data_IF_856219087099
#
_entry.id   IF_856219087099
#
_cell.length_a   1.000
_cell.length_b   1.000
_cell.length_c   1.000
_cell.angle_alpha   90.00
_cell.angle_beta   90.00
_cell.angle_gamma   90.00
#
_symmetry.space_group_name_H-M   'P 1'
#
loop_
_entity.id
_entity.type
_entity.pdbx_description
1 polymer ?
#
# COMPACT_ATOMS: atom_id res chain seq x y z
N UNK A 1 26.86 11.48 -9.15
CA UNK A 1 27.31 9.89 -9.31
C UNK A 1 26.53 9.65 -8.71
N UNK A 2 25.80 8.12 -9.50
CA UNK A 2 24.78 7.37 -8.42
C UNK A 2 26.02 6.45 -8.33
N UNK A 3 25.58 6.24 -7.00
CA UNK A 3 26.45 5.02 -6.49
C UNK A 3 26.07 3.38 -6.66
N UNK A 4 26.75 2.64 -7.14
CA UNK A 4 26.46 1.00 -6.97
C UNK A 4 26.83 0.08 -5.95
N UNK A 5 26.53 -0.55 -5.26
CA UNK A 5 27.08 -1.35 -4.63
C UNK A 5 27.88 -2.46 -4.56
N UNK A 6 29.26 -2.30 -5.57
CA UNK A 6 30.03 -3.43 -5.75
C UNK A 6 30.23 -4.49 -4.98
N UNK A 7 29.57 -5.25 -4.79
CA UNK A 7 29.37 -6.92 -3.93
C UNK A 7 28.04 -7.73 -4.67
N UNK A 8 27.67 -8.28 -5.49
CA UNK A 8 26.86 -9.20 -6.64
C UNK A 8 27.99 -9.56 -8.00
N UNK A 9 28.44 -10.69 -7.42
CA UNK A 9 28.78 -11.75 -9.07
C UNK A 9 27.46 -11.60 -9.99
N UNK A 10 28.19 -11.53 -11.07
CA UNK A 10 27.01 -10.94 -11.81
C UNK A 10 26.18 -12.68 -12.31
N UNK A 11 26.65 -13.68 -11.71
CA UNK A 11 25.58 -14.75 -11.73
C UNK A 11 24.65 -14.55 -10.96
N UNK A 12 25.16 -13.89 -10.06
CA UNK A 12 23.68 -13.65 -8.60
C UNK A 12 22.72 -12.51 -9.40
N UNK A 13 23.35 -11.80 -9.36
CA UNK A 13 23.05 -10.57 -10.20
C UNK A 13 21.61 -10.71 -11.32
N UNK A 14 21.93 -11.68 -12.18
CA UNK A 14 21.28 -12.26 -13.21
C UNK A 14 20.40 -13.34 -13.09
N UNK A 15 20.63 -14.09 -11.67
CA UNK A 15 19.42 -14.90 -11.02
C UNK A 15 18.49 -13.82 -10.31
N UNK A 16 18.91 -13.14 -9.63
CA UNK A 16 17.83 -11.98 -8.71
C UNK A 16 17.20 -11.37 -10.07
N UNK A 17 17.45 -11.07 -11.03
CA UNK A 17 16.92 -10.41 -12.24
C UNK A 17 15.74 -11.65 -12.94
N UNK A 18 16.59 -12.54 -12.73
CA UNK A 18 15.66 -13.89 -13.66
C UNK A 18 14.62 -14.25 -13.17
N UNK A 19 14.16 -14.55 -11.05
CA UNK A 19 13.82 -14.04 -10.91
C UNK A 19 12.64 -13.36 -10.54
N UNK A 20 13.06 -12.04 -10.94
CA UNK A 20 11.94 -10.98 -10.92
C UNK A 20 11.08 -11.27 -12.44
N UNK A 21 12.30 -11.50 -13.33
CA UNK A 21 11.55 -11.69 -14.45
C UNK A 21 10.94 -12.95 -14.37
N UNK A 22 10.82 -13.66 -13.72
CA UNK A 22 9.86 -15.02 -13.43
C UNK A 22 8.34 -14.00 -13.02
N UNK A 23 8.68 -13.80 -11.61
CA UNK A 23 7.83 -13.45 -11.00
C UNK A 23 6.77 -12.04 -11.11
N UNK A 24 7.40 -11.14 -12.15
CA UNK A 24 6.75 -9.96 -13.16
C UNK A 24 6.00 -11.14 -13.98
N UNK A 25 6.24 -12.01 -14.90
CA UNK A 25 5.76 -12.65 -15.46
C UNK A 25 4.46 -13.85 -15.34
N UNK A 26 4.30 -14.17 -13.96
CA UNK A 26 3.40 -14.71 -13.19
C UNK A 26 2.20 -14.21 -12.42
N UNK A 27 2.15 -12.25 -12.60
CA UNK A 27 1.73 -12.05 -12.36
C UNK A 27 1.84 -9.89 -13.10
N UNK A 28 1.14 -9.74 -14.05
CA UNK A 28 1.45 -8.35 -14.74
C UNK A 28 0.88 -7.43 -13.88
N UNK A 29 1.69 -6.59 -13.35
CA UNK A 29 1.50 -5.17 -12.46
C UNK A 29 0.33 -4.30 -12.93
N UNK A 30 -0.76 -4.13 -11.98
CA UNK A 30 -1.76 -3.66 -11.72
C UNK A 30 -1.66 -2.21 -13.01
N UNK A 31 -0.75 -1.45 -13.04
CA UNK A 31 -0.26 -0.50 -13.82
C UNK A 31 0.12 -0.92 -15.05
N UNK A 32 0.80 -1.81 -15.52
CA UNK A 32 1.42 -2.35 -16.58
C UNK A 32 0.00 -2.60 -17.23
N UNK A 33 -0.26 -3.54 -16.59
CA UNK A 33 -2.01 -3.80 -17.66
C UNK A 33 -3.01 -2.79 -17.98
N UNK A 34 -2.93 -2.31 -16.89
CA UNK A 34 -3.86 -0.41 -16.94
C UNK A 34 -3.36 0.61 -18.25
N UNK A 35 -2.18 0.62 -18.55
CA UNK A 35 -1.51 1.44 -18.87
C UNK A 35 -0.78 0.80 -20.45
N UNK A 36 -0.85 -0.38 -20.64
CA UNK A 36 -0.61 -1.34 -21.59
C UNK A 36 -1.61 -0.81 -22.87
N UNK A 37 -3.21 -0.46 -22.32
CA UNK A 37 -3.72 -0.11 -23.24
C UNK A 37 -4.71 -2.02 -23.69
N UNK A 38 -4.00 -3.01 -23.19
CA UNK A 38 -5.24 -3.80 -23.43
C UNK A 38 -5.94 -4.60 -21.56
N UNK A 39 -7.15 -3.06 -21.01
CA UNK A 39 -7.87 -3.95 -20.15
C UNK A 39 -8.74 -5.48 -20.52
N UNK A 40 -8.47 -5.81 -21.38
CA UNK A 40 -8.80 -7.24 -21.76
C UNK A 40 -7.56 -8.57 -21.06
N UNK A 41 -6.49 -7.75 -21.18
CA UNK A 41 -5.51 -9.38 -20.36
C UNK A 41 -5.64 -8.87 -18.35
N UNK A 42 -5.58 -7.92 -18.40
CA UNK A 42 -6.56 -7.55 -16.87
C UNK A 42 -7.55 -8.19 -16.31
N UNK A 43 -8.68 -8.19 -17.52
CA UNK A 43 -9.87 -8.66 -16.91
C UNK A 43 -9.76 -10.18 -17.17
N UNK A 44 -8.90 -10.78 -17.96
CA UNK A 44 -8.82 -12.55 -18.18
C UNK A 44 -7.74 -12.65 -16.80
N UNK A 45 -7.44 -11.70 -16.26
CA UNK A 45 -6.65 -12.18 -14.90
C UNK A 45 -7.49 -12.52 -13.49
N UNK A 46 -8.32 -11.96 -13.46
CA UNK A 46 -9.64 -12.37 -12.78
C UNK A 46 -9.93 -14.12 -12.85
N UNK A 47 -10.25 -15.09 -11.66
CA UNK A 47 -10.64 -15.91 -11.49
C UNK A 47 -12.56 -16.15 -11.67
N UNK A 48 -12.92 -14.75 -11.55
CA UNK A 48 -14.66 -14.75 -12.05
C UNK A 48 -14.80 -13.26 -12.69
N UNK A 49 -15.78 -12.92 -11.43
CA UNK A 49 -16.69 -11.57 -12.03
C UNK A 49 -15.29 -10.69 -11.48
N UNK A 50 -14.59 -9.90 -11.99
CA UNK A 50 -13.97 -8.97 -11.68
C UNK A 50 -14.33 -7.93 -10.21
N UNK A 51 -14.00 -7.95 -8.94
CA UNK A 51 -14.49 -7.19 -8.06
C UNK A 51 -12.73 -6.19 -7.68
N UNK A 52 -12.98 -4.81 -7.48
CA UNK A 52 -12.10 -3.67 -7.54
C UNK A 52 -12.97 -3.39 -6.36
N UNK A 53 -12.36 -2.52 -5.23
CA UNK A 53 -12.56 -1.46 -4.52
C UNK A 53 -11.43 -0.38 -4.46
N UNK A 54 -11.84 0.56 -5.05
CA UNK A 54 -11.19 2.12 -5.05
C UNK A 54 -12.27 3.01 -4.07
N UNK A 55 -10.77 3.75 -3.52
CA UNK A 55 -11.19 4.78 -2.40
C UNK A 55 -12.02 5.67 -2.85
N UNK A 56 -12.19 6.34 -4.09
CA UNK A 56 -13.21 7.23 -4.08
C UNK A 56 -14.50 6.74 -5.19
N UNK A 57 -14.39 5.69 -5.73
CA UNK A 57 -15.25 4.67 -6.69
C UNK A 57 -16.43 4.12 -5.75
N UNK A 58 -15.48 3.44 -4.74
CA UNK A 58 -16.10 2.41 -4.06
C UNK A 58 -15.60 1.12 -4.80
N UNK A 59 -16.91 0.19 -4.47
CA UNK A 59 -17.23 -1.41 -5.05
C UNK A 59 -17.53 -1.16 -6.82
N UNK A 60 -16.24 -1.46 -7.38
CA UNK A 60 -16.68 -1.85 -8.86
C UNK A 60 -16.91 -3.25 -9.16
N UNK A 61 -17.79 -3.79 -10.06
CA UNK A 61 -18.01 -5.35 -9.82
C UNK A 61 -18.83 -5.81 -11.36
N UNK A 62 -18.04 -6.97 -11.85
CA UNK A 62 -18.46 -7.18 -13.00
C UNK A 62 -17.48 -6.49 -13.93
N UNK A 63 -17.74 -7.44 -14.75
CA UNK A 63 -16.86 -7.14 -16.43
C UNK A 63 -17.18 -5.64 -17.07
N UNK A 64 -18.49 -5.17 -17.16
CA UNK A 64 -18.73 -3.65 -17.75
C UNK A 64 -18.44 -2.68 -16.71
N UNK A 65 -18.72 -2.96 -15.40
CA UNK A 65 -18.17 -1.75 -14.23
C UNK A 65 -16.88 -1.76 -14.72
N UNK A 66 -15.54 -2.58 -14.51
CA UNK A 66 -14.65 -2.98 -14.69
C UNK A 66 -13.97 -2.22 -15.84
N UNK A 67 -14.65 -2.76 -16.87
CA UNK A 67 -14.24 -2.15 -17.94
C UNK A 67 -14.35 -0.47 -18.45
N UNK A 68 -15.39 -0.15 -17.62
CA UNK A 68 -15.48 1.50 -17.55
C UNK A 68 -14.65 1.76 -16.89
N UNK A 69 -14.67 1.30 -15.45
CA UNK A 69 -13.44 2.04 -14.67
C UNK A 69 -12.22 2.48 -15.24
N UNK A 70 -11.56 0.67 -16.04
CA UNK A 70 -10.08 0.99 -16.74
C UNK A 70 -10.59 1.75 -17.59
N UNK A 71 -11.15 2.15 -18.90
CA UNK A 71 -11.02 3.14 -19.52
C UNK A 71 -10.82 4.52 -19.16
N UNK A 72 -12.02 4.31 -18.19
CA UNK A 72 -12.20 5.98 -17.35
C UNK A 72 -10.54 6.28 -16.32
N UNK A 73 -10.05 5.01 -15.77
CA UNK A 73 -8.57 5.55 -14.96
C UNK A 73 -7.51 5.21 -16.32
N UNK A 74 -7.52 4.92 -17.08
CA UNK A 74 -6.48 5.00 -18.12
C UNK A 74 -6.62 6.39 -19.09
N UNK A 75 -7.83 7.08 -18.97
CA UNK A 75 -7.58 8.34 -19.85
C UNK A 75 -7.12 9.41 -19.04
N UNK A 76 -7.65 9.47 -17.52
CA UNK A 76 -7.50 10.06 -16.60
C UNK A 76 -5.64 9.87 -16.46
N UNK A 77 -5.16 9.35 -16.55
CA UNK A 77 -3.66 8.88 -16.36
C UNK A 77 -2.91 9.65 -16.97
N UNK A 78 -3.47 9.42 -18.97
CA UNK A 78 -2.83 9.62 -19.83
C UNK A 78 -3.06 11.32 -20.14
N UNK A 79 -3.96 12.10 -19.73
CA UNK A 79 -4.37 13.65 -19.44
C UNK A 79 -3.76 14.08 -18.60
N UNK A 80 -2.68 13.08 -17.97
CA UNK A 80 -1.66 13.74 -16.36
C UNK A 80 -0.26 13.84 -17.38
N UNK A 81 -0.02 13.09 -18.20
CA UNK A 81 0.98 12.44 -18.45
C UNK A 81 2.16 11.71 -17.58
N UNK A 82 1.45 10.43 -16.67
CA UNK A 82 1.41 9.27 -16.07
C UNK A 82 2.70 8.74 -16.16
N UNK A 83 3.57 8.69 -15.13
CA UNK A 83 4.43 7.53 -15.42
C UNK A 83 4.45 6.67 -13.97
N UNK A 84 5.04 5.91 -13.80
CA UNK A 84 4.91 4.58 -12.84
C UNK A 84 6.15 4.39 -12.52
N UNK A 85 6.60 4.26 -10.79
CA UNK A 85 7.88 4.00 -10.52
C UNK A 85 7.40 3.13 -9.38
N UNK A 86 8.24 1.58 -10.08
CA UNK A 86 8.08 0.86 -8.72
C UNK A 86 8.53 0.98 -7.24
N UNK A 87 8.14 0.54 -6.51
CA UNK A 87 8.27 0.70 -4.87
C UNK A 87 8.63 -0.84 -4.60
N UNK A 88 7.96 -1.62 -4.05
CA UNK A 88 7.63 -2.66 -4.03
C UNK A 88 7.06 -4.06 -4.70
N UNK A 89 6.83 -4.92 -4.62
CA UNK A 89 5.78 -6.19 -5.05
C UNK A 89 5.82 -7.49 -4.59
N UNK A 90 5.38 -7.88 -3.98
CA UNK A 90 5.19 -9.49 -3.07
C UNK A 90 3.74 -10.07 -3.89
N UNK A 91 4.59 -11.27 -3.96
CA UNK A 91 3.06 -12.50 -4.93
C UNK A 91 3.89 -13.81 -3.95
N UNK A 92 2.81 -14.03 -2.55
CA UNK A 92 2.77 -15.36 -2.27
C UNK A 92 1.44 -16.00 -2.68
N UNK A 93 1.63 -17.20 -2.39
CA UNK A 93 0.46 -18.83 -3.03
C UNK A 93 -0.72 -18.17 -3.35
N UNK A 94 -1.32 -17.46 -2.22
CA UNK A 94 -3.41 -16.46 -2.27
C UNK A 94 -3.23 -15.19 -2.43
N UNK A 95 -2.16 -14.50 -1.92
CA UNK A 95 -1.83 -12.77 -1.92
C UNK A 95 -0.95 -12.42 -2.62
N UNK A 96 -1.12 -11.05 -3.20
CA UNK A 96 0.17 -10.33 -3.24
C UNK A 96 0.02 -8.31 -3.09
N UNK A 97 0.86 -8.31 -3.54
CA UNK A 97 0.74 -6.43 -3.20
C UNK A 97 1.84 -6.03 -4.20
N UNK A 98 1.30 -4.55 -4.51
CA UNK A 98 2.56 -3.96 -5.75
C UNK A 98 2.11 -2.30 -5.19
N UNK A 99 3.27 -1.94 -4.78
CA UNK A 99 3.66 -0.66 -4.13
C UNK A 99 4.18 0.32 -5.25
N UNK A 100 3.61 1.12 -5.71
CA UNK A 100 4.45 2.21 -6.68
C UNK A 100 3.94 3.84 -6.28
N UNK A 101 4.95 4.44 -6.81
CA UNK A 101 4.45 5.78 -7.16
C UNK A 101 3.97 6.25 -8.54
N UNK A 102 2.78 6.67 -8.61
CA UNK A 102 2.12 7.62 -9.61
C UNK A 102 2.32 8.75 -9.92
N UNK A 103 3.25 9.15 -10.78
CA UNK A 103 3.80 9.98 -11.23
C UNK A 103 2.98 11.20 -12.35
N UNK A 104 2.76 12.23 -11.46
CA UNK A 104 1.27 12.72 -12.50
C UNK A 104 1.23 14.42 -12.55
N UNK A 105 0.85 15.10 -13.57
CA UNK A 105 0.57 16.67 -13.83
C UNK A 105 -0.45 16.62 -12.67
N UNK A 106 -0.18 17.53 -12.14
CA UNK A 106 -1.69 18.13 -11.11
C UNK A 106 -1.45 20.29 -11.61
N UNK A 107 -2.70 20.78 -10.63
CA UNK A 107 -2.88 22.05 -11.08
C UNK A 107 -1.76 23.10 -11.06
N UNK A 108 -1.13 22.44 -9.93
CA UNK A 108 0.47 23.32 -9.72
C UNK A 108 1.83 23.00 -9.67
N UNK A 109 1.75 21.90 -10.29
CA UNK A 109 3.23 21.15 -11.11
C UNK A 109 2.77 19.83 -11.00
N UNK A 110 3.89 18.97 -11.23
CA UNK A 110 4.15 17.69 -11.62
C UNK A 110 4.09 16.85 -9.64
N UNK A 111 3.08 15.73 -9.61
CA UNK A 111 2.84 15.80 -8.21
C UNK A 111 3.44 13.81 -8.08
N UNK A 112 4.09 13.41 -7.41
CA UNK A 112 4.26 11.93 -6.93
C UNK A 112 2.65 11.56 -5.83
N UNK A 113 2.24 10.61 -6.17
CA UNK A 113 1.19 10.07 -5.55
C UNK A 113 1.48 8.63 -5.39
N UNK A 114 1.47 8.08 -4.14
CA UNK A 114 1.93 6.84 -3.80
C UNK A 114 0.82 6.12 -3.83
N UNK A 115 0.79 4.70 -4.19
CA UNK A 115 -0.57 3.85 -4.37
C UNK A 115 0.20 1.82 -3.61
N UNK A 116 -1.02 1.53 -3.23
CA UNK A 116 -1.17 0.09 -2.88
C UNK A 116 -1.78 -0.55 -3.92
N UNK A 117 -1.98 -1.27 -4.16
CA UNK A 117 -2.40 -2.27 -4.88
C UNK A 117 -2.44 -3.61 -3.94
N UNK A 118 -3.87 -3.93 -3.31
CA UNK A 118 -3.79 -5.74 -2.95
C UNK A 118 -4.74 -6.44 -3.52
N UNK A 119 -3.92 -7.99 -3.80
CA UNK A 119 -4.85 -8.55 -4.29
C UNK A 119 -4.79 -9.82 -3.87
N UNK A 120 -6.06 -10.30 -4.14
CA UNK A 120 -6.61 -11.69 -3.15
C UNK A 120 -6.20 -12.66 -4.57
N UNK A 121 -5.70 -14.42 -4.30
CA UNK A 121 -5.67 -15.09 -5.49
C UNK A 121 -5.91 -16.05 -5.46
N UNK A 122 -6.55 -16.88 -6.31
CA UNK A 122 -6.66 -18.50 -6.58
C UNK A 122 -5.32 -19.31 -6.54
N UNK A 123 -5.68 -20.69 -6.07
CA UNK A 123 -4.20 -21.24 -5.89
C UNK A 123 -3.68 -21.25 -7.45
N UNK A 124 -4.40 -21.36 -8.10
CA UNK A 124 -3.46 -20.68 -9.46
C UNK A 124 -3.19 -19.66 -10.45
N UNK A 125 -3.10 -18.94 -9.01
CA UNK A 125 -2.71 -17.38 -10.10
C UNK A 125 -4.07 -16.21 -10.15
N UNK A 126 -4.66 -16.73 -10.38
CA UNK A 126 -6.06 -15.96 -10.91
C UNK A 126 -6.56 -14.96 -9.68
N UNK A 127 -6.55 -13.73 -9.93
CA UNK A 127 -7.31 -12.54 -8.88
C UNK A 127 -8.35 -12.91 -8.57
N UNK A 128 -8.94 -13.15 -7.11
CA UNK A 128 -10.27 -12.61 -6.67
C UNK A 128 -10.87 -11.17 -6.74
N UNK A 129 -9.92 -10.53 -6.22
CA UNK A 129 -9.86 -9.31 -5.41
C UNK A 129 -9.00 -8.29 -5.54
N UNK A 130 -9.51 -6.89 -5.79
CA UNK A 130 -8.53 -6.11 -5.84
C UNK A 130 -8.99 -5.04 -4.91
N UNK A 131 -7.79 -4.53 -4.39
CA UNK A 131 -8.38 -3.24 -2.97
C UNK A 131 -7.14 -2.05 -3.19
N UNK A 132 -7.54 -1.44 -3.68
CA UNK A 132 -6.21 0.25 -3.96
C UNK A 132 -6.57 0.85 -3.02
N UNK A 133 -5.44 1.39 -2.84
CA UNK A 133 -5.34 2.38 -1.45
C UNK A 133 -4.26 3.41 -2.02
N UNK A 134 -4.72 4.59 -1.62
CA UNK A 134 -3.97 5.91 -1.62
C UNK A 134 -4.53 7.23 -1.08
N UNK A 135 -4.20 8.02 -0.51
CA UNK A 135 -4.30 9.34 -0.24
C UNK A 135 -5.13 10.19 -0.94
N UNK A 136 -6.05 10.61 -1.01
CA UNK A 136 -7.14 11.53 -2.13
C UNK A 136 -6.36 13.11 -1.58
N UNK A 137 -5.87 13.37 -0.55
CA UNK A 137 -5.87 14.67 -0.48
C UNK A 137 -4.62 15.08 -1.14
N UNK A 138 -3.55 14.34 -2.05
CA UNK A 138 -3.32 15.62 -3.00
C UNK A 138 -3.33 15.41 -4.20
N UNK A 139 -4.41 15.17 -4.53
CA UNK A 139 -5.82 14.82 -5.74
C UNK A 139 -6.83 15.78 -5.22
N UNK A 140 -7.48 16.05 -4.51
CA UNK A 140 -8.60 16.63 -4.14
C UNK A 140 -8.67 17.36 -2.60
N UNK A 141 -7.62 17.44 -2.46
CA UNK A 141 -7.26 18.99 -1.27
C UNK A 141 -8.05 18.09 0.32
N UNK A 142 -8.42 17.57 0.63
CA UNK A 142 -9.59 16.51 1.27
C UNK A 142 -9.05 15.13 1.52
N UNK A 143 -9.68 15.04 2.78
CA UNK A 143 -9.47 13.56 3.03
C UNK A 143 -10.87 13.04 2.69
N UNK A 144 -10.65 11.66 1.95
CA UNK A 144 -11.90 10.46 1.71
C UNK A 144 -11.82 9.95 2.17
N UNK A 145 -12.49 9.29 3.64
CA UNK A 145 -12.70 8.65 4.45
C UNK A 145 -13.28 7.18 4.19
N UNK A 146 -12.79 6.00 4.15
CA UNK A 146 -12.81 4.81 3.56
C UNK A 146 -13.45 4.03 4.49
N UNK A 147 -14.92 3.38 4.62
CA UNK A 147 -15.55 2.40 5.54
C UNK A 147 -14.85 1.58 5.13
N UNK A 148 -14.79 0.13 6.21
CA UNK A 148 -13.81 -0.86 6.44
C UNK A 148 -14.79 -2.21 4.94
N UNK A 149 -13.54 -2.24 4.28
CA UNK A 149 -13.16 -3.30 3.20
C UNK A 149 -13.07 -4.66 3.79
N UNK A 150 -12.52 -5.01 4.78
CA UNK A 150 -12.38 -6.30 5.49
C UNK A 150 -13.11 -6.36 6.79
N UNK A 151 -13.25 -7.26 7.30
CA UNK A 151 -13.19 -7.67 8.29
C UNK A 151 -12.01 -8.17 9.27
N UNK A 152 -11.75 -7.51 10.76
CA UNK A 152 -10.88 -7.18 11.69
C UNK A 152 -10.85 -9.09 11.91
N UNK A 153 -8.96 -9.25 11.86
CA UNK A 153 -8.45 -10.58 12.45
C UNK A 153 -8.12 -10.83 13.90
N UNK A 154 -8.73 -10.46 14.93
CA UNK A 154 -8.01 -10.45 16.16
C UNK A 154 -6.81 -11.74 15.98
N UNK A 155 -6.89 -12.45 15.83
CA UNK A 155 -5.32 -13.39 15.74
C UNK A 155 -4.07 -13.21 14.94
N UNK A 156 -4.33 -12.01 13.92
CA UNK A 156 -3.23 -11.44 13.12
C UNK A 156 -2.42 -10.41 14.33
N UNK A 157 -1.04 -10.71 14.45
CA UNK A 157 -0.53 -9.84 14.64
C UNK A 157 0.77 -9.89 13.80
N UNK A 158 1.38 -8.63 14.04
CA UNK A 158 2.89 -8.27 13.11
C UNK A 158 4.03 -9.17 13.80
N UNK A 159 4.81 -9.80 13.42
CA UNK A 159 5.85 -10.43 13.66
C UNK A 159 7.23 -9.48 14.02
N UNK A 160 7.90 -9.62 14.44
CA UNK A 160 9.64 -8.75 14.65
C UNK A 160 9.09 -7.68 15.00
N UNK A 161 9.95 -6.69 13.96
CA UNK A 161 9.85 -5.31 14.08
C UNK A 161 8.75 -4.58 14.00
N UNK A 162 7.53 -5.10 13.21
CA UNK A 162 6.85 -4.92 12.66
C UNK A 162 5.48 -5.06 13.98
N UNK A 163 5.66 -6.06 14.98
CA UNK A 163 4.99 -5.95 15.88
C UNK A 163 5.29 -5.16 16.99
N UNK A 164 6.31 -5.47 17.07
CA UNK A 164 7.06 -3.71 18.09
C UNK A 164 6.45 -2.51 17.70
N UNK A 165 6.80 -2.37 16.46
CA UNK A 165 6.16 -1.12 16.37
C UNK A 165 4.83 -0.49 16.09
N UNK A 166 3.73 -2.04 16.20
CA UNK A 166 2.18 -1.89 15.85
C UNK A 166 2.13 -1.84 17.13
N UNK A 167 2.72 -2.22 18.16
CA UNK A 167 2.68 -2.57 19.38
C UNK A 167 2.80 -0.99 20.52
N UNK A 168 3.81 -0.30 19.89
CA UNK A 168 4.53 1.34 20.30
C UNK A 168 3.17 2.28 19.57
N UNK A 169 3.05 2.31 18.04
CA UNK A 169 1.98 2.83 17.65
C UNK A 169 0.57 2.68 18.80
N UNK A 170 -0.06 1.61 18.84
CA UNK A 170 -1.20 1.43 19.76
C UNK A 170 -1.05 2.17 21.50
N UNK A 171 0.26 2.27 21.55
CA UNK A 171 0.79 2.82 22.79
C UNK A 171 0.87 4.35 22.52
N UNK A 172 1.59 4.82 22.25
CA UNK A 172 1.94 6.07 21.64
C UNK A 172 2.82 6.24 22.05
N UNK A 173 4.11 5.29 22.01
CA UNK A 173 5.25 5.34 22.13
C UNK A 173 6.48 5.90 21.01
N UNK A 174 6.54 6.80 21.54
CA UNK A 174 7.42 7.68 20.53
C UNK A 174 8.70 7.22 20.32
N UNK A 175 9.43 6.37 21.59
CA UNK A 175 10.79 6.48 21.78
C UNK A 175 11.05 4.99 21.76
N UNK A 176 10.03 3.97 21.60
CA UNK A 176 9.75 2.40 21.01
C UNK A 176 9.69 2.63 19.88
N UNK A 177 9.03 3.39 18.97
CA UNK A 177 8.93 3.56 17.60
C UNK A 177 10.34 4.06 17.17
N UNK A 178 10.79 5.28 17.68
CA UNK A 178 11.68 5.37 16.77
C UNK A 178 13.21 4.21 16.78
N UNK A 179 13.03 3.53 18.34
CA UNK A 179 14.16 2.38 18.19
C UNK A 179 13.77 1.37 17.13
N UNK A 180 12.36 1.19 16.76
CA UNK A 180 12.22 0.20 15.80
C UNK A 180 12.45 0.76 14.09
N UNK A 181 12.93 1.70 14.04
CA UNK A 181 13.67 2.45 12.94
C UNK A 181 15.03 1.85 12.99
N UNK A 182 15.65 2.04 11.41
CA UNK A 182 16.98 2.39 10.73
C UNK A 182 16.72 3.55 9.81
N UNK A 183 17.72 4.09 9.26
CA UNK A 183 18.15 5.71 10.55
C UNK A 183 16.66 5.94 11.44
N UNK A 184 16.70 6.93 12.21
CA UNK A 184 16.10 7.75 13.16
C UNK A 184 14.81 7.80 12.55
N UNK A 185 13.82 7.47 12.91
CA UNK A 185 12.76 7.89 12.47
C UNK A 185 11.52 8.95 12.53
N UNK A 186 11.08 8.99 11.74
CA UNK A 186 10.29 10.53 11.61
C UNK A 186 9.69 10.96 12.79
N UNK A 187 10.52 11.34 14.15
CA UNK A 187 10.48 11.62 15.49
C UNK A 187 8.74 13.03 15.61
N UNK A 188 8.96 13.81 14.30
CA UNK A 188 8.50 14.86 14.92
C UNK A 188 7.12 14.64 14.20
N UNK A 189 6.62 13.57 13.38
CA UNK A 189 5.39 13.20 12.60
C UNK A 189 4.87 12.70 13.86
N UNK A 190 5.68 11.83 14.15
CA UNK A 190 4.56 10.79 15.76
C UNK A 190 4.21 11.56 17.05
N UNK A 191 5.23 12.35 17.50
CA UNK A 191 4.56 13.58 18.42
C UNK A 191 3.84 14.21 18.17
N UNK A 192 3.20 15.03 16.31
CA UNK A 192 1.85 15.25 16.07
C UNK A 192 0.75 13.89 15.99
N UNK A 193 0.98 13.14 15.66
CA UNK A 193 -0.15 11.86 15.88
C UNK A 193 -0.21 11.89 17.12
N UNK A 194 0.38 12.06 18.19
CA UNK A 194 0.24 11.25 19.58
C UNK A 194 -0.09 12.65 20.62
N UNK A 195 0.15 13.80 19.54
CA UNK A 195 -0.36 15.04 20.38
C UNK A 195 -2.15 15.06 20.47
N UNK A 196 -3.00 14.44 20.32
CA UNK A 196 -3.89 14.04 20.89
C UNK A 196 -4.33 12.94 22.13
N UNK A 197 -3.35 12.79 22.88
CA UNK A 197 -3.34 12.20 23.70
C UNK A 197 -3.37 10.83 23.61
N UNK A 198 -2.80 9.96 22.77
CA UNK A 198 -2.36 8.63 22.84
C UNK A 198 -2.36 8.17 22.24
N UNK A 199 -2.34 6.53 21.92
CA UNK A 199 -1.83 5.86 20.32
C UNK A 199 -3.03 5.97 19.26
N UNK A 200 -2.74 5.36 18.28
CA UNK A 200 -3.35 4.92 17.46
C UNK A 200 -3.83 3.43 17.51
N UNK A 201 -4.29 2.30 18.17
CA UNK A 201 -4.31 1.02 17.31
C UNK A 201 -5.27 0.64 16.13
N UNK A 202 -4.62 -0.03 15.76
CA UNK A 202 -4.92 -0.76 14.02
C UNK A 202 -5.73 -2.00 14.02
N UNK A 203 -6.86 -1.70 14.06
CA UNK A 203 -7.46 -3.29 13.72
C UNK A 203 -7.31 -4.24 12.88
N UNK A 204 -6.42 -5.21 13.13
CA UNK A 204 -5.97 -5.63 11.50
C UNK A 204 -6.57 -6.69 11.17
N UNK A 205 -6.34 -6.83 9.53
CA UNK A 205 -7.52 -7.40 8.42
C UNK A 205 -6.45 -8.44 7.69
N UNK A 206 -5.43 -8.17 7.38
CA UNK A 206 -4.93 -9.02 6.26
C UNK A 206 -3.52 -8.71 6.50
N UNK A 207 -2.78 -9.57 6.61
CA UNK A 207 -0.99 -9.48 6.39
C UNK A 207 0.05 -10.54 5.11
N UNK A 208 0.21 -9.36 4.22
CA UNK A 208 1.48 -9.75 3.15
C UNK A 208 2.40 -9.67 3.47
N UNK A 209 3.68 -10.96 4.29
CA UNK A 209 4.47 -10.46 4.36
C UNK A 209 5.67 -11.21 3.68
N UNK A 210 6.87 -11.15 2.86
CA UNK A 210 7.70 -12.28 2.61
C UNK A 210 9.22 -12.06 3.54
N UNK A 211 9.18 -11.57 4.51
CA UNK A 211 10.26 -11.55 5.63
C UNK A 211 11.18 -10.53 5.49
N UNK A 212 10.99 -9.49 4.74
CA UNK A 212 12.02 -7.81 3.79
C UNK A 212 10.57 -7.08 4.45
N UNK A 213 9.70 -7.45 2.74
CA UNK A 213 8.20 -6.19 3.25
C UNK A 213 6.86 -6.77 3.48
N UNK A 214 6.21 -6.11 4.25
CA UNK A 214 4.77 -7.00 4.76
C UNK A 214 4.07 -5.53 4.59
N UNK A 215 3.08 -5.76 3.65
CA UNK A 215 1.62 -4.85 3.73
C UNK A 215 1.08 -5.60 5.01
N UNK A 216 -0.07 -4.62 5.73
CA UNK A 216 -0.91 -5.04 6.39
C UNK A 216 -1.88 -3.88 5.99
N UNK A 217 -3.35 -4.52 5.50
CA UNK A 217 -4.34 -3.71 5.60
C UNK A 217 -4.77 -3.93 7.28
N UNK A 218 -5.91 -2.81 7.58
CA UNK A 218 -6.14 -2.40 9.12
C UNK A 218 -7.19 -1.38 8.82
N UNK A 219 -8.12 -1.78 9.67
CA UNK A 219 -9.28 -0.54 10.26
C UNK A 219 -8.89 0.56 11.24
N UNK A 220 -8.26 1.65 10.94
CA UNK A 220 -8.36 2.95 12.16
C UNK A 220 -9.98 3.35 13.06
N UNK A 221 -9.85 2.61 14.08
CA UNK A 221 -10.90 3.12 14.98
C UNK A 221 -10.87 3.96 15.69
N UNK A 222 -9.80 4.46 16.36
CA UNK A 222 -9.55 5.22 17.36
C UNK A 222 -8.25 5.98 17.09
N UNK A 223 -7.86 7.14 17.49
CA UNK A 223 -6.84 7.85 17.09
C UNK A 223 -6.41 9.05 18.45
N UNK A 224 -5.15 8.54 19.26
CA UNK A 224 -5.53 9.65 20.87
C UNK A 224 -7.15 9.64 21.68
N UNK A 225 -7.41 10.10 21.81
CA UNK A 225 -8.49 10.55 22.59
C UNK A 225 -9.93 10.33 21.71
N UNK A 226 -9.81 10.36 20.41
CA UNK A 226 -10.77 10.21 19.23
C UNK A 226 -11.23 9.09 18.86
N UNK A 227 -12.50 9.30 19.23
CA UNK A 227 -13.41 7.48 18.57
C UNK A 227 -13.52 7.75 17.18
N UNK A 228 -13.30 6.81 16.00
CA UNK A 228 -13.43 7.21 15.03
C UNK A 228 -14.78 6.20 14.20
N UNK A 229 -15.25 6.83 13.30
CA UNK A 229 -16.11 5.80 12.56
C UNK A 229 -14.95 4.58 12.01
N UNK A 230 -15.03 2.93 11.65
CA UNK A 230 -14.10 2.32 10.84
C UNK A 230 -13.40 2.69 9.95
N UNK A 231 -12.17 3.15 9.77
CA UNK A 231 -11.46 3.64 8.17
C UNK A 231 -10.46 2.94 7.91
N UNK A 232 -10.42 2.44 6.77
CA UNK A 232 -9.79 1.11 5.97
C UNK A 232 -8.72 2.29 5.56
N UNK A 233 -7.64 1.42 5.72
CA UNK A 233 -6.09 1.83 5.16
C UNK A 233 -5.30 0.58 5.14
N UNK A 234 -3.92 0.79 4.37
CA UNK A 234 -2.94 -0.33 4.32
C UNK A 234 -1.56 0.56 4.87
N UNK A 235 -0.82 -0.43 5.44
CA UNK A 235 0.80 0.27 5.80
C UNK A 235 1.57 -1.02 4.96
N UNK A 236 2.64 -0.26 4.44
CA UNK A 236 3.89 -1.22 3.66
C UNK A 236 5.13 -0.56 5.41
N UNK A 237 5.42 -2.17 5.37
CA UNK A 237 6.58 -2.16 6.58
C UNK A 237 7.78 -2.79 5.50
N UNK A 238 8.81 -1.87 5.68
CA UNK A 238 10.18 -2.39 4.56
C UNK A 238 11.24 -2.64 5.81
N UNK A 239 11.52 -4.16 6.36
CA UNK A 239 12.76 -4.08 6.81
C UNK A 239 13.81 -3.79 6.51
N UNK A 240 15.00 -3.53 7.15
CA UNK A 240 16.45 -3.13 6.53
C UNK A 240 17.11 -4.15 6.75
N UNK A 241 18.18 -4.02 6.39
CA UNK A 241 19.59 -5.18 6.63
C UNK A 241 19.98 -5.51 8.31
N UNK A 242 19.44 -4.47 9.27
CA UNK A 242 20.07 -4.91 10.58
C UNK A 242 18.59 -5.42 11.84
N UNK A 243 17.64 -5.97 10.67
CA UNK A 243 16.32 -6.51 11.21
C UNK A 243 16.07 -5.24 12.10
N UNK A 244 15.51 -3.83 11.68
CA UNK A 244 14.83 -2.73 11.77
C UNK A 244 14.28 -2.27 10.79
N UNK A 245 13.23 -1.66 11.03
CA UNK A 245 12.17 -0.90 9.97
C UNK A 245 13.28 0.44 8.96
N UNK A 246 13.61 0.24 7.71
CA UNK A 246 13.81 1.06 6.61
C UNK A 246 12.79 1.53 6.38
N UNK A 247 11.78 1.75 6.80
CA UNK A 247 10.36 1.86 6.53
C UNK A 247 9.10 2.02 6.75
N UNK A 248 8.41 2.47 6.90
CA UNK A 248 6.72 2.59 7.29
C UNK A 248 5.62 3.66 6.91
N UNK A 249 5.39 3.31 5.64
CA UNK A 249 4.37 3.79 4.69
C UNK A 249 2.96 3.66 5.08
N UNK A 250 2.15 4.81 5.50
CA UNK A 250 0.78 4.46 5.67
C UNK A 250 -0.04 5.10 4.46
N UNK A 251 -1.25 4.44 3.64
CA UNK A 251 -2.10 4.48 2.77
C UNK A 251 -3.53 4.59 3.26
N UNK A 252 -3.80 5.73 4.02
CA UNK A 252 -5.21 5.88 4.31
C UNK A 252 -5.18 7.57 4.37
N UNK A 253 -7.01 7.36 4.52
CA UNK A 253 -7.67 9.13 4.74
C UNK A 253 -7.61 9.37 6.57
N UNK A 254 -7.15 8.21 7.37
CA UNK A 254 -7.36 8.68 8.43
C UNK A 254 -7.17 10.18 9.39
N UNK A 255 -8.38 10.61 9.63
CA UNK A 255 -7.99 11.97 10.20
C UNK A 255 -9.09 12.40 11.28
N UNK A 256 -8.15 12.39 12.57
CA UNK A 256 -8.58 12.92 13.67
C UNK A 256 -8.71 14.21 13.82
N UNK A 257 -8.92 14.87 12.88
CA UNK A 257 -8.93 16.31 12.30
C UNK A 257 -8.07 17.19 13.82
N UNK A 258 -6.38 16.51 13.69
CA UNK A 258 -5.40 17.60 14.58
C UNK A 258 -5.46 18.85 14.18
N UNK A 259 -4.78 19.66 15.39
CA UNK A 259 -4.99 21.18 14.76
C UNK A 259 -3.97 21.72 13.82
N UNK A 260 -4.23 22.64 12.84
CA UNK A 260 -3.16 22.45 11.85
C UNK A 260 -2.13 23.10 12.44
N UNK A 261 -0.58 22.61 12.12
CA UNK A 261 0.52 23.19 12.58
C UNK A 261 0.78 24.80 12.27
#
# INVERSE_FOLDING_TARGET
>A
MPWVPETFSAPVLQELLDKRRRERLVAVPYFDGLLSGEPGALLESFAGEPEIHDPIRGRVKGAQAFNAFAAHTRAWLQERNASIEDLEHVVLGGHGFEEVIVHLDGEHGRVALPFVIVADREADGRIDELRIYYSSVPLTGRHVNRPPVLQPDPELHGSDVVGEYLGALASGDVDAILAAFEPDGPRAQYERWFSNGGGIPLERCRLIDDGRVCALEYNVVRWGATHLPPQAGVAVHVRGESGKLAAARLYDDADPRLPAA
#
